data_IF_773452334350
#
_entry.id   IF_773452334350
#
_cell.length_a   1.000
_cell.length_b   1.000
_cell.length_c   1.000
_cell.angle_alpha   90.00
_cell.angle_beta   90.00
_cell.angle_gamma   90.00
#
_symmetry.space_group_name_H-M   'P 1'
#
loop_
_entity.id
_entity.type
_entity.pdbx_description
1 polymer ?
#
# COMPACT_ATOMS: atom_id res chain seq x y z
N UNK A 1 -5.79 15.08 11.51
CA UNK A 1 -6.41 14.87 10.70
C UNK A 1 -6.77 13.34 10.73
N UNK A 2 -7.23 12.14 11.39
CA UNK A 2 -6.96 11.14 10.50
C UNK A 2 -8.47 10.32 9.57
N UNK A 3 -8.04 9.80 8.51
CA UNK A 3 -9.58 9.98 7.60
C UNK A 3 -10.00 9.04 8.04
N UNK A 4 -11.47 8.63 8.36
CA UNK A 4 -11.91 7.27 8.42
C UNK A 4 -11.50 6.68 7.34
N UNK A 5 -11.66 5.18 7.69
CA UNK A 5 -10.71 4.09 6.73
C UNK A 5 -12.28 4.09 5.28
N UNK A 6 -13.56 4.00 5.99
CA UNK A 6 -15.06 3.92 5.19
C UNK A 6 -14.66 5.37 4.16
N UNK A 7 -14.27 6.03 4.40
CA UNK A 7 -13.84 7.50 3.04
C UNK A 7 -13.16 7.18 2.32
N UNK A 8 -12.07 6.05 2.44
CA UNK A 8 -11.58 5.89 0.81
C UNK A 8 -12.31 5.13 -0.27
N UNK A 9 -12.09 5.58 -1.45
CA UNK A 9 -12.16 4.87 -2.39
C UNK A 9 -11.41 4.91 -3.10
N UNK A 10 -11.58 3.91 -4.37
CA UNK A 10 -10.44 3.36 -5.22
C UNK A 10 -9.98 4.21 -6.11
N UNK A 11 -10.67 5.57 -6.52
CA UNK A 11 -10.43 6.55 -6.77
C UNK A 11 -9.54 7.59 -6.08
N UNK A 12 -9.54 8.07 -4.68
CA UNK A 12 -8.67 8.57 -3.90
C UNK A 12 -7.76 7.86 -3.93
N UNK A 13 -7.24 6.30 -3.89
CA UNK A 13 -5.66 5.51 -3.51
C UNK A 13 -5.16 5.53 -5.20
N UNK A 14 -5.58 5.57 -6.16
CA UNK A 14 -5.32 5.39 -7.54
C UNK A 14 -5.45 6.39 -8.64
N UNK A 15 -5.98 7.07 -8.50
CA UNK A 15 -6.30 8.30 -9.89
C UNK A 15 -5.97 9.92 -8.98
N UNK A 16 -4.57 10.13 -9.22
CA UNK A 16 -3.97 11.60 -8.39
C UNK A 16 -4.87 12.32 -9.42
N UNK A 17 -5.36 12.75 -10.72
CA UNK A 17 -6.33 13.63 -10.81
C UNK A 17 -7.84 13.74 -10.45
N UNK A 18 -8.36 12.45 -9.56
CA UNK A 18 -9.42 12.71 -9.09
C UNK A 18 -9.67 13.71 -8.07
N UNK A 19 -10.52 14.47 -8.16
CA UNK A 19 -11.23 15.34 -6.89
C UNK A 19 -10.86 14.75 -5.44
N UNK A 20 -11.33 13.28 -5.69
CA UNK A 20 -10.81 12.97 -4.34
C UNK A 20 -9.68 12.24 -3.51
N UNK A 21 -8.77 12.23 -4.91
CA UNK A 21 -7.45 12.11 -4.29
C UNK A 21 -6.84 12.99 -2.85
N UNK A 22 -7.39 14.24 -2.90
CA UNK A 22 -7.26 15.51 -1.42
C UNK A 22 -7.47 14.73 -0.48
N UNK A 23 -8.33 13.84 -0.56
CA UNK A 23 -9.03 13.04 0.97
C UNK A 23 -7.66 12.86 1.82
N UNK A 24 -7.00 11.86 1.14
CA UNK A 24 -5.66 11.93 1.91
C UNK A 24 -4.71 12.42 1.93
N UNK A 25 -4.09 12.74 3.35
CA UNK A 25 -2.60 13.82 2.92
C UNK A 25 -1.55 12.87 2.35
N UNK A 26 -0.63 13.11 2.21
CA UNK A 26 0.71 12.78 1.82
C UNK A 26 1.24 12.12 3.15
N UNK A 27 1.16 12.76 3.98
CA UNK A 27 1.72 11.58 5.31
C UNK A 27 1.03 10.49 5.84
N UNK A 28 -0.34 10.42 5.32
CA UNK A 28 -1.32 9.66 4.96
C UNK A 28 -1.05 8.43 4.27
N UNK A 29 -0.82 8.68 3.20
CA UNK A 29 -0.08 7.53 1.95
C UNK A 29 0.94 7.41 2.28
N UNK A 30 2.15 7.57 2.55
CA UNK A 30 2.78 7.29 3.45
C UNK A 30 2.63 5.78 4.14
N UNK A 31 1.54 5.73 5.02
CA UNK A 31 1.45 4.76 5.85
C UNK A 31 1.30 3.55 5.32
N UNK A 32 1.94 1.97 5.93
CA UNK A 32 2.02 1.07 5.34
C UNK A 32 0.69 0.48 5.16
N UNK A 33 -0.47 0.66 5.40
CA UNK A 33 -1.17 0.32 5.42
C UNK A 33 -1.92 1.08 4.27
N UNK A 34 -1.67 1.77 4.01
CA UNK A 34 -2.35 2.44 2.74
C UNK A 34 -1.59 2.52 1.34
N UNK A 35 -0.36 2.30 1.50
CA UNK A 35 0.77 1.17 0.38
C UNK A 35 0.26 -0.02 0.04
N UNK A 36 -0.23 -0.87 0.90
CA UNK A 36 -0.62 -2.40 0.85
C UNK A 36 -1.57 -2.24 0.02
N UNK A 37 -2.75 -1.74 0.80
CA UNK A 37 -4.04 -1.75 0.09
C UNK A 37 -3.91 -1.00 -1.40
N UNK A 38 -2.56 -0.26 -2.11
CA UNK A 38 -2.44 0.27 -3.07
C UNK A 38 -1.48 -1.06 -4.11
N UNK A 39 -1.22 -1.65 -3.50
CA UNK A 39 -0.60 -2.71 -3.99
C UNK A 39 -1.33 -4.31 -4.19
N UNK A 40 -2.29 -4.03 -3.44
CA UNK A 40 -3.34 -5.18 -3.76
C UNK A 40 -4.69 -4.52 -4.95
N UNK A 41 -4.72 -3.16 -4.74
CA UNK A 41 -5.58 -2.90 -5.99
C UNK A 41 -4.90 -2.74 -7.19
N UNK A 42 -3.74 -2.62 -7.81
CA UNK A 42 -3.14 -2.39 -8.88
C UNK A 42 -2.64 -3.88 -9.47
N UNK A 43 -2.69 -4.74 -8.74
CA UNK A 43 -2.26 -6.05 -8.58
C UNK A 43 -2.52 -6.92 -9.45
N UNK A 44 -3.70 -6.45 -10.97
CA UNK A 44 -3.86 -7.30 -11.88
C UNK A 44 -3.37 -7.66 -13.05
N UNK A 45 -3.35 -8.53 -13.78
CA UNK A 45 -3.33 -8.83 -15.43
C UNK A 45 -4.60 -8.18 -16.09
N UNK A 46 -5.49 -8.17 -15.38
CA UNK A 46 -6.54 -7.52 -15.95
C UNK A 46 -7.43 -6.60 -15.48
N UNK A 47 -8.02 -5.40 -16.22
CA UNK A 47 -8.46 -4.48 -15.59
C UNK A 47 -9.83 -4.98 -15.31
N UNK A 48 -10.04 -5.06 -14.08
CA UNK A 48 -11.50 -5.80 -13.77
C UNK A 48 -12.00 -4.01 -13.30
N UNK A 49 -13.23 -4.12 -13.86
CA UNK A 49 -13.66 -2.50 -13.25
C UNK A 49 -14.75 -3.24 -12.66
N UNK A 50 -13.70 -2.84 -11.29
CA UNK A 50 -14.71 -2.94 -10.06
C UNK A 50 -15.10 -2.34 -9.52
N UNK A 51 -16.66 -1.84 -9.56
CA UNK A 51 -17.57 -1.00 -8.91
C UNK A 51 -17.30 -1.08 -7.12
N UNK A 52 -16.86 -2.13 -6.30
CA UNK A 52 -17.19 -2.23 -5.01
C UNK A 52 -15.39 -2.63 -4.39
N UNK A 53 -14.76 -1.58 -3.59
CA UNK A 53 -13.94 -1.53 -2.99
C UNK A 53 -13.92 -2.37 -1.44
N UNK A 54 -14.75 -2.69 -1.03
CA UNK A 54 -15.09 -3.74 0.10
C UNK A 54 -14.19 -5.23 -0.14
N UNK A 55 -14.41 -6.01 -1.68
CA UNK A 55 -13.70 -7.40 -0.88
C UNK A 55 -11.95 -6.62 -1.14
N UNK A 56 -11.69 -5.86 -1.45
CA UNK A 56 -9.96 -5.04 -1.55
C UNK A 56 -9.56 -4.83 -0.16
N UNK A 57 -10.68 -3.72 0.84
CA UNK A 57 -10.80 -3.66 2.45
C UNK A 57 -10.56 -4.78 3.00
N UNK A 58 -11.36 -6.02 2.60
CA UNK A 58 -11.41 -7.13 3.47
C UNK A 58 -10.03 -8.04 3.54
N UNK A 59 -9.52 -7.90 1.99
CA UNK A 59 -8.60 -8.73 1.94
C UNK A 59 -7.27 -8.04 2.84
N UNK A 60 -6.91 -6.72 2.66
CA UNK A 60 -6.01 -5.33 3.02
C UNK A 60 -6.11 -5.87 4.77
N UNK A 61 -7.10 -5.83 5.03
CA UNK A 61 -7.68 -6.16 6.38
C UNK A 61 -7.04 -7.77 6.98
N UNK A 62 -6.91 -8.59 6.43
CA UNK A 62 -6.81 -9.77 6.50
C UNK A 62 -5.18 -9.60 6.27
N UNK A 63 -4.35 -9.27 5.38
CA UNK A 63 -3.44 -9.60 5.18
C UNK A 63 -2.41 -8.10 6.38
N UNK A 64 -3.36 -7.52 6.16
CA UNK A 64 -2.07 -6.38 7.54
C UNK A 64 -2.15 -7.03 8.62
N UNK A 65 -3.17 -8.04 9.40
CA UNK A 65 -3.36 -8.71 10.47
C UNK A 65 -2.40 -9.57 10.71
N UNK A 66 -1.78 -9.95 9.80
CA UNK A 66 -1.31 -11.77 9.43
C UNK A 66 0.17 -10.82 9.44
N UNK A 67 0.75 -9.46 8.81
CA UNK A 67 1.68 -9.24 8.94
C UNK A 67 2.36 -8.30 10.12
N UNK A 68 1.47 -7.94 11.26
CA UNK A 68 1.52 -7.01 11.94
C UNK A 68 1.70 -7.90 13.35
N UNK A 69 2.86 -7.75 13.93
CA UNK A 69 3.19 -9.16 15.19
C UNK A 69 2.75 -7.36 16.71
N UNK A 70 2.09 -7.91 17.66
CA UNK A 70 1.97 -6.96 18.43
C UNK A 70 2.24 -7.66 20.09
N UNK A 71 2.82 -7.59 20.78
CA UNK A 71 3.21 -7.65 22.15
C UNK A 71 2.85 -6.93 23.18
N UNK A 72 2.85 -7.07 24.66
CA UNK A 72 2.36 -6.71 25.67
C UNK A 72 3.54 -6.17 25.89
N UNK A 73 3.77 -5.25 26.33
CA UNK A 73 5.35 -5.07 27.16
C UNK A 73 4.89 -5.46 28.60
N UNK A 74 6.24 -5.98 29.41
CA UNK A 74 5.69 -6.62 30.41
C UNK A 74 5.97 -5.78 31.52
N UNK A 75 6.52 -4.80 30.89
CA UNK A 75 6.67 -3.44 32.73
C UNK A 75 5.57 -2.51 32.16
N UNK A 76 5.56 -1.65 30.93
CA UNK A 76 4.26 -1.00 31.14
C UNK A 76 3.21 -1.32 30.97
N UNK A 77 3.25 -2.34 30.49
CA UNK A 77 1.58 -3.37 30.44
C UNK A 77 0.82 -2.71 29.35
N UNK A 78 1.22 -1.95 28.44
CA UNK A 78 0.64 -1.44 26.88
C UNK A 78 0.79 -2.40 25.74
N UNK A 79 0.20 -2.40 24.46
CA UNK A 79 0.38 -3.11 23.76
C UNK A 79 0.90 -2.07 22.95
N UNK A 80 2.06 -3.04 22.07
CA UNK A 80 3.18 -2.70 21.30
C UNK A 80 3.35 -3.37 20.08
N UNK A 81 3.62 -2.36 19.14
CA UNK A 81 3.97 -2.75 17.37
C UNK A 81 5.54 -3.48 17.19
N UNK A 82 5.83 -4.93 17.61
CA UNK A 82 7.28 -5.64 17.55
C UNK A 82 7.54 -5.33 15.96
N UNK A 83 6.34 -5.66 14.92
CA UNK A 83 7.17 -5.60 13.70
C UNK A 83 7.47 -4.43 12.91
N UNK A 84 8.60 -4.66 11.38
CA UNK A 84 9.11 -3.83 11.35
C UNK A 84 9.00 -3.70 9.94
N UNK A 85 8.43 -2.56 8.71
CA UNK A 85 8.02 -2.32 7.67
C UNK A 85 9.21 -1.26 7.20
N UNK A 86 9.66 -1.81 5.95
CA UNK A 86 11.16 -1.42 5.49
C UNK A 86 10.59 -0.97 4.02
N UNK A 87 10.99 -0.16 3.66
CA UNK A 87 10.96 0.57 1.82
C UNK A 87 12.00 -0.39 1.19
N UNK A 88 12.09 -1.00 0.36
CA UNK A 88 13.24 -1.29 -0.57
C UNK A 88 13.76 -0.97 -1.23
N UNK A 89 14.33 -0.28 -1.78
CA UNK A 89 14.88 0.65 -3.35
C UNK A 89 15.74 0.11 -4.34
N UNK A 90 16.04 -0.46 -5.37
CA UNK A 90 17.03 -0.99 -6.13
C UNK A 90 17.57 0.57 -6.58
N UNK A 91 18.76 0.98 -6.09
CA UNK A 91 19.61 1.74 -7.08
C UNK A 91 20.22 0.91 -8.09
N UNK A 92 19.75 0.96 -9.21
CA UNK A 92 20.85 0.81 -10.59
C UNK A 92 22.00 1.85 -10.69
N UNK A 93 22.71 1.79 -9.93
CA UNK A 93 24.36 2.69 -10.65
C UNK A 93 24.40 2.12 -12.02
N UNK A 94 24.30 3.00 -12.93
CA UNK A 94 24.88 3.47 -14.24
C UNK A 94 26.05 2.88 -14.36
N UNK A 95 26.59 1.18 -14.31
CA UNK A 95 27.55 0.46 -14.65
C UNK A 95 27.39 0.56 -15.99
N UNK A 96 28.57 0.78 -16.91
CA UNK A 96 28.58 1.28 -18.32
C UNK A 96 28.36 -0.47 -18.82
N UNK A 97 27.96 -1.22 -19.03
CA UNK A 97 28.37 -2.44 -19.57
C UNK A 97 27.12 -3.24 -19.53
N UNK A 98 25.96 -3.15 -18.90
CA UNK A 98 25.11 -4.12 -18.31
C UNK A 98 23.28 -3.56 -18.56
N UNK A 99 23.33 -3.32 -20.53
CA UNK A 99 22.03 -2.81 -20.22
C UNK A 99 21.48 -4.16 -20.32
N UNK A 100 20.65 -3.91 -19.12
CA UNK A 100 18.95 -4.84 -19.12
C UNK A 100 18.34 -4.34 -20.13
N UNK A 101 18.19 -4.46 -21.45
CA UNK A 101 17.26 -3.72 -22.55
C UNK A 101 15.82 -4.04 -21.08
N UNK A 102 14.99 -3.11 -21.19
CA UNK A 102 13.83 -2.96 -20.94
C UNK A 102 13.48 -4.37 -22.10
N UNK A 103 12.66 -5.44 -21.96
CA UNK A 103 12.29 -5.99 -22.08
C UNK A 103 10.62 -5.42 -21.87
N UNK A 104 10.08 -4.74 -23.27
CA UNK A 104 8.73 -4.21 -22.94
C UNK A 104 7.91 -5.32 -22.52
N UNK A 105 7.78 -5.35 -21.37
CA UNK A 105 6.20 -6.24 -21.31
C UNK A 105 4.89 -5.95 -21.99
N UNK A 106 5.13 -5.89 -23.06
CA UNK A 106 3.54 -6.58 -24.19
C UNK A 106 3.08 -7.88 -23.49
N UNK A 107 2.27 -8.43 -23.61
CA UNK A 107 1.07 -8.92 -23.40
C UNK A 107 0.14 -8.15 -23.54
#
# INVERSE_FOLDING_TARGET
>A
RQVPFFFIDLQCLLLEDSDSYSILTEKEREEFLVRLFRHICIGGEICQQEDEIKPYIDTVRKIYRDLICVQKNPDSKAIEIVSHVYEVRVYVSELPGLILKNIPLSA
#
